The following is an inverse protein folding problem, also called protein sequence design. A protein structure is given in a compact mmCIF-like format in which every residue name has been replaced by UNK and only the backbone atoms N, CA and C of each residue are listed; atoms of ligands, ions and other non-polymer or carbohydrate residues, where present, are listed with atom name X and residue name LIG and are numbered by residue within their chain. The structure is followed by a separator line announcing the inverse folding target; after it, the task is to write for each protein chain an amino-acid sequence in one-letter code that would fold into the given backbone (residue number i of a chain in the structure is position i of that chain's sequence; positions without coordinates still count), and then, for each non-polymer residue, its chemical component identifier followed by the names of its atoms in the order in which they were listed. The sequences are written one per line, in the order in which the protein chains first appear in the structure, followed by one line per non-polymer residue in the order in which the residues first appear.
data_IF_574161595470
#
_entry.id   IF_574161595470
#
_cell.length_a   1.000
_cell.length_b   1.000
_cell.length_c   1.000
_cell.angle_alpha   90.00
_cell.angle_beta   90.00
_cell.angle_gamma   90.00
#
_symmetry.space_group_name_H-M   'P 1'
#
loop_
_entity.id
_entity.type
_entity.pdbx_description
1 polymer ?
#
# COMPACT_ATOMS: atom_id res chain seq x y z
N UNK A 1 -71.74 -49.02 27.38
CA UNK A 1 -71.80 -50.54 27.16
C UNK A 1 -71.13 -49.95 25.59
N UNK A 2 -69.98 -50.41 25.30
CA UNK A 2 -70.08 -51.50 24.53
C UNK A 2 -69.35 -50.52 23.10
N UNK A 3 -68.19 -50.88 22.09
CA UNK A 3 -67.10 -52.22 21.99
C UNK A 3 -65.52 -51.41 21.66
N UNK A 4 -64.17 -52.55 21.81
CA UNK A 4 -63.57 -52.48 21.23
C UNK A 4 -63.65 -52.80 20.06
N UNK A 5 -62.89 -52.11 19.09
CA UNK A 5 -62.20 -52.30 18.30
C UNK A 5 -60.83 -52.48 18.22
N UNK A 6 -60.10 -53.16 17.58
CA UNK A 6 -58.52 -53.95 17.64
C UNK A 6 -58.13 -53.36 16.24
N UNK A 7 -57.71 -52.10 16.40
CA UNK A 7 -57.18 -52.82 14.84
C UNK A 7 -55.63 -53.26 14.83
N UNK A 8 -55.39 -53.88 13.87
CA UNK A 8 -54.14 -54.71 14.01
C UNK A 8 -53.63 -53.89 12.54
N UNK A 9 -52.36 -53.12 12.96
CA UNK A 9 -51.84 -52.72 11.78
C UNK A 9 -50.74 -53.17 11.61
N UNK A 10 -50.85 -53.96 10.32
CA UNK A 10 -49.90 -54.24 9.68
C UNK A 10 -48.57 -53.81 9.67
N UNK A 11 -47.23 -54.10 9.94
CA UNK A 11 -46.29 -53.20 9.97
C UNK A 11 -45.04 -54.00 8.52
N UNK A 12 -45.19 -53.29 7.67
CA UNK A 12 -44.47 -54.28 6.31
C UNK A 12 -43.91 -53.24 6.77
N UNK A 13 -42.40 -54.11 6.57
CA UNK A 13 -40.86 -53.58 6.80
C UNK A 13 -40.70 -53.98 5.60
N UNK A 14 -40.49 -52.74 4.45
CA UNK A 14 -39.70 -52.83 3.24
C UNK A 14 -38.47 -52.03 3.77
N UNK A 15 -37.67 -52.97 3.83
CA UNK A 15 -36.37 -53.12 3.31
C UNK A 15 -35.97 -52.89 1.86
N UNK A 16 -36.12 -51.19 2.12
CA UNK A 16 -35.62 -50.20 0.78
C UNK A 16 -33.84 -50.44 0.86
N UNK A 17 -33.36 -50.81 0.26
CA UNK A 17 -31.48 -50.90 -0.05
C UNK A 17 -31.42 -49.69 -0.44
N UNK A 18 -30.54 -48.98 1.04
CA UNK A 18 -29.92 -47.89 1.01
C UNK A 18 -28.45 -47.85 0.10
N UNK A 19 -28.80 -48.06 -1.31
CA UNK A 19 -27.69 -47.27 -2.25
C UNK A 19 -26.77 -46.48 -1.80
N UNK A 20 -26.12 -46.52 -0.87
CA UNK A 20 -24.81 -45.41 -0.83
C UNK A 20 -24.36 -45.31 -2.18
N UNK A 21 -24.78 -43.97 -2.84
CA UNK A 21 -24.18 -43.23 -3.81
C UNK A 21 -23.52 -42.68 -3.11
N UNK A 22 -21.58 -42.68 -2.63
CA UNK A 22 -20.94 -42.39 -2.62
C UNK A 22 -20.50 -41.67 -3.95
N UNK A 23 -20.99 -40.16 -4.15
CA UNK A 23 -20.52 -39.20 -4.70
C UNK A 23 -19.07 -39.29 -4.97
N UNK A 24 -18.66 -39.74 -5.92
CA UNK A 24 -17.20 -39.51 -6.82
C UNK A 24 -16.76 -38.26 -6.68
N UNK A 25 -16.87 -37.58 -5.98
CA UNK A 25 -16.25 -36.21 -5.97
C UNK A 25 -14.67 -36.46 -7.04
N UNK A 26 -14.81 -36.48 -7.88
CA UNK A 26 -13.40 -36.00 -8.75
C UNK A 26 -13.21 -34.80 -8.10
N UNK A 27 -12.12 -34.67 -7.38
CA UNK A 27 -11.38 -33.82 -7.13
C UNK A 27 -10.68 -33.48 -8.54
N UNK A 28 -11.55 -32.21 -8.99
CA UNK A 28 -10.69 -31.58 -10.15
C UNK A 28 -9.89 -30.33 -9.29
N UNK A 29 -8.58 -31.41 -9.44
CA UNK A 29 -7.34 -31.17 -8.88
C UNK A 29 -7.01 -30.49 -10.23
N UNK A 30 -7.20 -28.60 -10.13
CA UNK A 30 -6.97 -28.15 -10.55
C UNK A 30 -5.86 -27.53 -10.74
N UNK A 31 -5.08 -27.86 -11.68
CA UNK A 31 -3.53 -27.92 -12.02
C UNK A 31 -3.83 -26.05 -12.16
N UNK A 32 -3.51 -25.58 -10.78
CA UNK A 32 -3.61 -23.90 -10.93
C UNK A 32 -1.58 -24.02 -10.86
N UNK A 33 -0.87 -24.15 -11.70
CA UNK A 33 0.65 -24.16 -11.70
C UNK A 33 0.68 -22.60 -10.96
N UNK A 34 0.95 -23.20 -9.84
CA UNK A 34 1.13 -21.89 -9.30
C UNK A 34 2.48 -20.94 -10.13
N UNK A 35 1.64 -19.93 -10.72
CA UNK A 35 2.34 -18.94 -11.09
C UNK A 35 3.37 -18.37 -10.04
N UNK A 36 4.07 -18.86 -9.25
CA UNK A 36 5.02 -18.14 -8.23
C UNK A 36 5.31 -16.90 -9.19
N UNK A 37 4.49 -15.32 -8.69
CA UNK A 37 4.60 -14.53 -9.81
C UNK A 37 6.25 -14.35 -9.01
N UNK A 38 7.22 -13.45 -10.46
CA UNK A 38 8.56 -13.46 -9.83
C UNK A 38 8.63 -12.15 -9.11
N UNK A 39 7.67 -11.16 -9.09
CA UNK A 39 7.72 -10.21 -8.06
C UNK A 39 7.94 -11.12 -6.63
N UNK A 40 8.28 -10.64 -5.80
CA UNK A 40 8.32 -10.50 -4.56
C UNK A 40 7.37 -9.50 -3.59
N UNK A 41 7.80 -8.84 -4.03
CA UNK A 41 6.84 -7.53 -3.25
C UNK A 41 7.42 -5.91 -3.31
N UNK A 42 7.09 -4.78 -3.25
CA UNK A 42 7.57 -3.38 -3.37
C UNK A 42 8.92 -3.46 -2.15
N UNK A 43 9.96 -3.34 -2.78
CA UNK A 43 11.04 -2.91 -1.66
C UNK A 43 11.37 -1.75 -1.21
N UNK A 44 10.66 -0.36 -2.54
CA UNK A 44 10.60 0.91 -1.63
C UNK A 44 10.48 1.96 -2.83
N UNK A 45 10.34 3.04 -2.98
CA UNK A 45 10.20 4.46 -4.28
C UNK A 45 11.66 4.61 -3.64
N UNK A 46 12.15 5.55 -4.74
CA UNK A 46 13.36 5.99 -5.02
C UNK A 46 12.85 7.22 -5.44
N UNK A 47 13.54 8.57 -5.03
CA UNK A 47 13.83 10.05 -5.57
C UNK A 47 14.99 10.00 -6.04
N UNK A 48 14.82 10.77 -7.17
CA UNK A 48 16.38 11.77 -6.95
C UNK A 48 16.48 13.05 -6.98
N UNK A 49 17.52 13.24 -5.71
CA UNK A 49 17.74 14.26 -5.03
C UNK A 49 19.09 14.85 -5.72
N UNK A 50 19.24 16.30 -5.95
CA UNK A 50 20.63 17.10 -5.65
C UNK A 50 20.95 17.13 -4.43
N UNK A 51 20.71 17.21 -3.16
CA UNK A 51 21.35 17.22 -2.01
C UNK A 51 20.41 16.07 -0.93
N UNK A 52 21.32 14.71 -0.91
CA UNK A 52 21.35 13.92 0.09
C UNK A 52 20.66 14.27 1.20
N UNK A 53 21.77 15.24 1.96
CA UNK A 53 21.59 16.02 3.85
C UNK A 53 20.48 16.86 3.46
N UNK A 54 20.29 17.69 2.73
CA UNK A 54 19.13 18.93 2.54
C UNK A 54 17.22 17.84 2.22
N UNK A 55 17.60 16.87 2.24
CA UNK A 55 16.57 16.11 1.68
C UNK A 55 16.15 15.23 2.66
N UNK A 56 17.54 14.66 3.00
CA UNK A 56 17.57 13.95 4.62
C UNK A 56 16.28 14.89 5.42
N UNK A 57 17.23 16.04 5.84
CA UNK A 57 16.64 17.31 6.67
C UNK A 57 14.79 17.39 6.55
N UNK A 58 14.70 17.55 5.35
CA UNK A 58 13.52 17.71 4.75
C UNK A 58 12.41 16.56 5.72
N UNK A 59 13.11 15.28 4.95
CA UNK A 59 11.96 14.46 5.30
C UNK A 59 11.88 13.50 7.05
N UNK A 60 13.13 14.04 7.47
CA UNK A 60 12.82 13.82 8.81
C UNK A 60 12.58 14.93 10.11
N UNK A 61 12.77 15.56 9.43
CA UNK A 61 12.56 17.12 10.53
C UNK A 61 11.13 18.03 10.31
N UNK A 62 10.88 17.31 9.17
CA UNK A 62 9.43 18.57 8.38
C UNK A 62 8.50 17.40 8.55
N UNK A 63 8.56 16.26 8.05
CA UNK A 63 7.64 15.20 7.25
C UNK A 63 7.41 14.16 8.76
N UNK A 64 8.34 13.77 9.27
CA UNK A 64 8.72 13.34 10.88
C UNK A 64 9.13 11.67 10.28
N UNK A 65 10.30 11.52 8.86
CA UNK A 65 10.28 9.82 8.53
C UNK A 65 11.35 9.47 9.44
N UNK A 66 11.59 8.85 9.70
CA UNK A 66 12.77 7.98 10.46
C UNK A 66 13.87 7.79 9.27
N UNK A 67 15.11 8.23 9.82
CA UNK A 67 16.31 7.87 8.94
C UNK A 67 16.98 6.59 9.54
N UNK A 68 17.03 5.74 8.43
CA UNK A 68 17.19 4.30 8.16
C UNK A 68 19.06 4.16 7.90
N UNK A 69 19.47 4.87 6.80
CA UNK A 69 20.69 4.68 6.84
C UNK A 69 20.94 5.79 5.79
N UNK A 70 22.61 6.16 5.86
CA UNK A 70 23.12 7.40 4.89
C UNK A 70 24.41 7.13 4.66
N UNK A 71 24.59 7.22 3.21
CA UNK A 71 25.75 7.57 2.54
C UNK A 71 26.09 8.31 1.89
N UNK A 72 26.62 9.53 2.74
CA UNK A 72 26.82 11.21 2.13
C UNK A 72 27.50 11.39 1.12
N UNK A 73 27.93 12.17 0.01
CA UNK A 73 26.75 13.27 -0.30
C UNK A 73 25.41 12.04 -1.36
N UNK A 74 26.09 10.52 -1.18
CA UNK A 74 25.74 9.91 -2.47
C UNK A 74 24.28 9.18 -2.23
N UNK A 75 23.74 8.85 -1.28
CA UNK A 75 22.31 8.08 -0.34
C UNK A 75 22.14 7.80 0.85
N UNK A 76 20.92 8.01 0.64
CA UNK A 76 20.08 7.61 2.44
C UNK A 76 18.77 6.94 2.08
N UNK A 77 18.46 6.35 3.15
CA UNK A 77 17.43 5.82 3.41
C UNK A 77 16.28 6.13 4.23
N UNK A 78 15.09 6.56 4.04
CA UNK A 78 14.14 7.20 5.01
C UNK A 78 12.56 6.27 5.06
N UNK A 79 12.36 6.34 6.02
CA UNK A 79 11.13 5.36 6.03
C UNK A 79 9.77 5.83 7.11
N UNK A 80 8.50 5.46 6.63
CA UNK A 80 7.60 5.63 7.05
C UNK A 80 6.51 4.29 7.14
N UNK A 81 6.03 3.57 8.46
CA UNK A 81 5.49 2.52 8.59
C UNK A 81 6.30 1.51 7.30
N UNK A 82 5.64 1.08 6.56
CA UNK A 82 5.94 0.05 5.38
C UNK A 82 6.83 0.92 4.32
N UNK A 83 6.65 2.14 4.14
CA UNK A 83 7.75 2.71 3.00
C UNK A 83 8.97 2.80 3.32
N UNK A 84 9.71 2.51 2.29
CA UNK A 84 11.30 2.86 2.04
C UNK A 84 11.45 4.20 1.49
N UNK A 85 11.67 4.86 1.38
CA UNK A 85 12.11 6.10 0.75
C UNK A 85 13.74 6.14 0.01
N UNK A 86 14.12 6.06 -0.79
CA UNK A 86 14.89 5.82 -1.04
C UNK A 86 15.72 7.54 -2.03
N UNK A 87 16.80 8.47 -0.87
CA UNK A 87 17.55 9.38 -1.13
C UNK A 87 18.37 9.28 -2.93
N UNK A 88 18.47 9.08 -3.86
CA UNK A 88 19.78 9.37 -4.79
C UNK A 88 20.34 10.54 -4.63
N UNK A 89 21.30 10.73 -4.86
CA UNK A 89 21.74 11.80 -4.96
C UNK A 89 23.30 11.28 -6.12
N UNK A 90 24.13 12.87 -6.40
CA UNK A 90 24.72 12.66 -7.34
C UNK A 90 25.80 11.81 -7.31
N UNK A 91 26.31 10.63 -7.86
CA UNK A 91 27.37 9.87 -7.74
C UNK A 91 26.50 8.23 -7.07
N UNK A 92 25.56 8.54 -6.82
CA UNK A 92 24.61 7.01 -6.41
C UNK A 92 24.39 6.52 -8.07
N UNK A 93 24.89 4.69 -7.29
CA UNK A 93 24.43 3.66 -8.48
C UNK A 93 22.92 4.07 -9.29
N UNK A 94 21.86 4.18 -8.57
CA UNK A 94 20.87 4.80 -8.77
C UNK A 94 20.27 6.58 -9.74
N UNK A 95 21.73 6.97 -9.84
CA UNK A 95 21.33 8.26 -10.40
C UNK A 95 22.45 8.34 -11.42
N UNK A 96 22.77 7.11 -11.95
CA UNK A 96 23.46 7.06 -13.41
C UNK A 96 23.05 7.22 -14.37
N UNK A 97 23.02 7.79 -15.34
CA UNK A 97 23.20 8.38 -16.69
C UNK A 97 22.23 7.06 -17.47
N UNK A 98 21.10 6.85 -18.23
CA UNK A 98 20.94 5.82 -19.01
C UNK A 98 22.14 5.72 -19.96
N UNK A 99 22.09 4.10 -20.35
CA UNK A 99 22.59 4.21 -21.53
C UNK A 99 22.26 4.96 -23.17
N UNK A 100 21.46 5.88 -23.17
CA UNK A 100 21.49 7.08 -24.26
C UNK A 100 21.92 8.05 -23.80
N UNK A 101 22.60 8.18 -22.58
CA UNK A 101 23.17 9.69 -21.75
C UNK A 101 22.13 10.16 -21.56
N UNK A 102 20.77 9.59 -21.35
CA UNK A 102 19.90 10.57 -20.26
C UNK A 102 19.96 10.50 -19.01
N UNK A 103 19.80 11.94 -18.47
CA UNK A 103 20.09 11.76 -17.14
C UNK A 103 18.50 11.72 -16.57
N UNK A 104 18.81 11.24 -15.06
CA UNK A 104 17.60 10.90 -14.27
C UNK A 104 17.37 12.12 -13.43
N UNK A 105 16.50 13.06 -13.14
CA UNK A 105 16.47 14.35 -13.05
C UNK A 105 15.16 13.81 -11.78
N UNK A 106 15.19 15.03 -10.56
CA UNK A 106 14.19 14.96 -9.43
C UNK A 106 12.93 15.78 -10.33
N UNK A 107 11.67 15.42 -9.84
CA UNK A 107 10.63 16.06 -10.02
C UNK A 107 9.33 14.85 -10.78
N UNK A 108 8.56 15.40 -11.53
CA UNK A 108 7.07 14.93 -12.02
C UNK A 108 5.85 14.23 -11.27
N UNK A 109 5.22 14.21 -12.06
CA UNK A 109 3.70 13.73 -11.30
C UNK A 109 3.54 12.73 -10.26
N UNK A 110 4.16 11.30 -10.42
CA UNK A 110 4.40 10.46 -9.66
C UNK A 110 4.75 10.88 -8.05
N UNK A 111 4.10 10.54 -7.25
CA UNK A 111 3.92 10.85 -5.99
C UNK A 111 3.96 9.72 -4.81
N UNK A 112 4.54 9.58 -4.14
CA UNK A 112 4.06 9.05 -2.61
C UNK A 112 3.22 9.33 -1.82
N UNK A 113 2.16 8.81 -1.40
CA UNK A 113 1.00 9.57 -0.61
C UNK A 113 1.53 8.70 1.25
N UNK A 114 1.50 10.07 1.61
CA UNK A 114 1.80 9.91 3.15
C UNK A 114 0.51 10.02 4.20
N UNK A 115 0.07 9.16 5.12
CA UNK A 115 -1.64 9.14 5.78
C UNK A 115 -0.91 9.72 6.93
N UNK A 116 -1.80 11.11 7.44
CA UNK A 116 -1.94 11.96 8.34
C UNK A 116 -2.95 12.30 9.01
N UNK A 117 -2.89 12.33 10.21
CA UNK A 117 -4.18 12.89 11.00
C UNK A 117 -3.78 14.00 11.23
N UNK A 118 -5.67 14.38 11.25
CA UNK A 118 -5.42 15.70 11.47
C UNK A 118 -5.07 16.96 10.17
N UNK A 119 -5.23 16.37 9.39
CA UNK A 119 -4.25 17.30 8.11
C UNK A 119 -4.61 18.86 7.56
N UNK A 120 -5.56 19.32 8.25
CA UNK A 120 -5.85 21.03 8.57
C UNK A 120 -5.02 21.37 9.42
N UNK A 121 -4.24 20.94 10.57
CA UNK A 121 -3.41 21.25 11.70
C UNK A 121 -2.24 21.10 11.41
N UNK A 122 -1.80 19.77 10.35
CA UNK A 122 -0.75 19.49 9.61
C UNK A 122 -0.70 20.59 8.94
N UNK A 123 -1.14 21.15 7.34
CA UNK A 123 -1.05 22.51 6.93
C UNK A 123 -0.29 23.39 7.28
N UNK A 124 -1.19 23.96 8.18
CA UNK A 124 -1.00 25.09 9.54
C UNK A 124 0.40 25.13 9.98
N UNK A 125 0.81 23.81 10.12
CA UNK A 125 2.06 23.82 10.59
C UNK A 125 3.23 23.67 9.74
N UNK A 126 3.12 23.23 8.41
CA UNK A 126 4.29 23.13 7.58
C UNK A 126 4.01 24.29 6.93
N UNK A 127 2.94 25.22 6.63
CA UNK A 127 3.33 26.78 6.42
C UNK A 127 4.09 27.70 7.04
N UNK A 128 3.97 27.31 8.34
CA UNK A 128 4.45 28.40 9.23
C UNK A 128 5.76 27.63 9.31
N UNK A 129 6.12 26.62 9.12
CA UNK A 129 7.89 26.07 8.94
C UNK A 129 7.64 26.56 7.32
N UNK A 130 7.36 27.53 7.00
CA UNK A 130 7.62 27.81 5.43
C UNK A 130 7.76 26.91 4.37
N UNK A 131 7.22 26.05 4.46
CA UNK A 131 6.65 25.12 3.24
C UNK A 131 5.31 25.51 2.31
N UNK A 132 5.76 25.18 1.07
CA UNK A 132 4.77 25.69 -0.13
C UNK A 132 3.96 24.37 -0.42
N UNK A 133 2.89 24.04 -0.56
CA UNK A 133 1.61 23.30 -1.06
C UNK A 133 1.46 23.78 -2.85
N UNK A 134 1.28 22.74 -3.69
CA UNK A 134 1.37 22.98 -5.16
C UNK A 134 -0.32 23.31 -5.48
N UNK A 135 -1.58 22.92 -4.46
CA UNK A 135 -3.03 23.47 -4.50
C UNK A 135 -3.44 23.01 -2.87
N UNK A 136 -4.60 23.69 -2.80
CA UNK A 136 -5.35 23.76 -1.45
C UNK A 136 -6.30 22.48 -1.61
N UNK A 137 -5.96 22.49 -0.20
CA UNK A 137 -6.72 20.94 0.67
C UNK A 137 -8.12 20.92 -0.33
N UNK A 138 -7.89 19.49 -0.80
CA UNK A 138 -9.48 18.67 -1.36
C UNK A 138 -10.14 17.99 -0.74
N UNK A 139 -11.34 17.86 -0.23
CA UNK A 139 -12.41 16.74 0.60
C UNK A 139 -12.89 15.83 -0.43
N UNK A 140 -12.95 14.87 -0.65
CA UNK A 140 -13.60 14.11 -1.16
C UNK A 140 -14.33 12.88 -0.10
N UNK A 141 -14.43 11.62 -0.97
CA UNK A 141 -15.64 10.67 -0.42
C UNK A 141 -14.35 9.38 0.45
N UNK A 142 -13.17 9.78 0.18
CA UNK A 142 -12.27 9.37 0.57
C UNK A 142 -11.35 9.89 1.73
N UNK A 143 -11.90 10.94 1.50
CA UNK A 143 -10.89 11.78 2.29
C UNK A 143 -10.22 13.34 2.42
N UNK A 144 -9.47 13.87 3.36
CA UNK A 144 -8.66 14.91 2.62
C UNK A 144 -7.17 14.73 2.17
N UNK A 145 -7.11 15.51 0.83
CA UNK A 145 -5.54 15.45 0.62
C UNK A 145 -4.97 16.65 0.14
N UNK A 146 -3.72 16.84 -0.04
CA UNK A 146 -3.11 17.94 -0.66
C UNK A 146 -1.51 17.64 -0.75
N UNK A 147 -1.20 18.14 -1.47
CA UNK A 147 0.51 17.61 -2.30
C UNK A 147 1.35 19.51 -2.01
N UNK A 148 2.43 18.57 -1.85
CA UNK A 148 3.41 19.70 -1.88
C UNK A 148 4.89 19.42 -2.52
N UNK A 149 5.54 19.61 -2.65
CA UNK A 149 7.10 19.70 -3.08
C UNK A 149 8.51 19.06 -2.01
N UNK A 150 9.23 18.09 -2.49
CA UNK A 150 10.44 18.01 -1.73
C UNK A 150 11.22 19.29 -2.35
N UNK A 151 12.23 19.78 -1.20
CA UNK A 151 13.59 20.35 -2.03
C UNK A 151 13.75 20.66 -3.03
N UNK A 152 13.15 19.11 -3.81
CA UNK A 152 14.20 18.71 -5.35
C UNK A 152 12.72 18.97 -6.20
N UNK A 153 11.80 19.34 -5.93
CA UNK A 153 10.64 19.37 -6.85
C UNK A 153 9.86 18.02 -6.77
N UNK A 154 10.60 16.54 -6.36
CA UNK A 154 9.60 15.23 -6.13
C UNK A 154 8.36 15.75 -5.43
N UNK A 155 6.76 15.15 -5.65
CA UNK A 155 5.90 15.51 -5.46
C UNK A 155 5.68 14.36 -4.47
N UNK A 156 5.04 14.53 -3.48
CA UNK A 156 4.50 14.07 -2.13
C UNK A 156 2.97 14.87 -1.80
N UNK A 157 2.12 13.49 -1.48
CA UNK A 157 0.33 13.87 -1.03
C UNK A 157 0.64 13.49 0.23
N UNK A 158 -0.12 14.50 1.07
CA UNK A 158 -0.93 13.96 2.59
C UNK A 158 -1.95 14.02 2.54
N UNK A 159 -2.36 12.92 3.38
CA UNK A 159 -3.65 11.90 2.99
C UNK A 159 -4.10 11.56 4.29
N UNK A 160 -5.87 12.03 4.96
CA UNK A 160 -5.90 11.75 5.22
C UNK A 160 -7.57 11.43 5.53
N UNK A 161 -7.58 10.22 6.00
CA UNK A 161 -8.73 8.96 5.31
C UNK A 161 -10.03 9.55 6.01
N UNK A 162 -11.50 9.30 5.19
CA UNK A 162 -12.28 9.79 5.74
C UNK A 162 -12.81 8.74 6.87
N UNK A 163 -13.15 9.21 7.77
CA UNK A 163 -13.54 8.46 9.35
C UNK A 163 -14.09 7.50 8.36
N UNK A 164 -14.45 6.30 9.39
CA UNK A 164 -15.18 4.69 8.81
C UNK A 164 -16.34 4.92 10.09
#
# INVERSE_FOLDING_TARGET
MKARALVICFIVIMMGGYMSQTAKQSSENSNQADTQSFVKGLWGVRYQVKDVNRSVNFYTKQLGLKLDHQTLPAFAQVSAGNLKLILSGPGASGSRPMPDGQQQEPGGWNRIILQVDDLPARIEKLKKDGLRFRNEMEVGSGGKQIQLDDPDGNSIELFEPAAR
#
